data_IF_151763348424
#
_entry.id   IF_151763348424
#
_cell.length_a   1.000
_cell.length_b   1.000
_cell.length_c   1.000
_cell.angle_alpha   90.00
_cell.angle_beta   90.00
_cell.angle_gamma   90.00
#
_symmetry.space_group_name_H-M   'P 1'
#
loop_
_entity.id
_entity.type
_entity.pdbx_description
1 polymer ?
#
# COMPACT_ATOMS: atom_id res chain seq x y z
N UNK A 1 1.74 7.16 27.07
CA UNK A 1 1.50 6.47 25.43
C UNK A 1 0.14 5.45 25.11
N UNK A 2 -0.56 6.47 24.05
CA UNK A 2 -1.90 6.03 23.80
C UNK A 2 -1.72 4.72 23.52
N UNK A 3 -2.22 3.43 23.71
CA UNK A 3 -2.47 2.37 22.99
C UNK A 3 -3.89 2.15 22.20
N UNK A 4 -3.38 2.33 20.79
CA UNK A 4 -4.96 2.19 19.79
C UNK A 4 -5.80 1.13 20.52
N UNK A 5 -6.85 1.32 20.57
CA UNK A 5 -8.13 0.42 20.78
C UNK A 5 -8.39 -0.19 19.89
N UNK A 6 -7.92 -0.12 18.34
CA UNK A 6 -8.04 -0.96 17.21
C UNK A 6 -7.42 -2.76 17.90
N UNK A 7 -8.47 -3.61 18.36
CA UNK A 7 -7.92 -5.22 17.76
C UNK A 7 -8.10 -5.15 16.81
N UNK A 8 -6.42 -5.73 16.35
CA UNK A 8 -6.63 -6.51 14.98
C UNK A 8 -7.53 -7.41 15.13
N UNK A 9 -8.47 -7.82 13.70
CA UNK A 9 -9.45 -8.99 13.74
C UNK A 9 -8.43 -9.62 13.32
N UNK A 10 -8.65 -11.03 13.93
CA UNK A 10 -7.70 -12.38 13.32
C UNK A 10 -8.12 -13.00 11.70
N UNK A 11 -8.58 -11.39 10.54
CA UNK A 11 -7.89 -10.96 9.82
C UNK A 11 -6.84 -10.90 9.09
N UNK A 12 -6.13 -11.10 8.61
CA UNK A 12 -4.75 -10.76 8.38
C UNK A 12 -5.16 -9.72 6.51
N UNK A 13 -5.12 -8.64 6.66
CA UNK A 13 -4.74 -8.04 5.80
C UNK A 13 -3.54 -7.20 5.41
N UNK A 14 -3.33 -7.03 3.86
CA UNK A 14 -1.52 -7.38 3.04
C UNK A 14 -1.80 -5.85 2.48
N UNK A 15 -0.96 -4.79 2.57
CA UNK A 15 -1.05 -4.02 1.98
C UNK A 15 0.34 -4.28 0.38
N UNK A 16 -0.21 -4.28 -0.76
CA UNK A 16 1.04 -3.84 -1.56
C UNK A 16 1.09 -2.54 -2.20
N UNK A 17 2.26 -2.09 -1.88
CA UNK A 17 2.72 -0.90 -2.96
C UNK A 17 3.78 -1.20 -4.14
N UNK A 18 3.36 -0.16 -5.14
CA UNK A 18 4.02 0.06 -6.31
C UNK A 18 4.68 1.36 -6.74
N UNK A 19 5.69 1.85 -5.94
CA UNK A 19 5.64 3.49 -5.91
C UNK A 19 6.52 3.50 -7.49
N UNK A 20 5.99 4.25 -8.30
CA UNK A 20 6.92 4.88 -9.20
C UNK A 20 7.12 6.34 -9.77
N UNK A 21 7.92 6.57 -10.41
CA UNK A 21 7.84 8.22 -10.39
C UNK A 21 6.83 8.89 -11.23
N UNK A 22 6.13 8.07 -11.63
CA UNK A 22 5.05 8.56 -12.19
C UNK A 22 3.37 8.27 -11.70
N UNK A 23 3.66 7.21 -11.34
CA UNK A 23 2.33 6.84 -10.64
C UNK A 23 2.92 5.78 -9.12
N UNK A 24 1.62 5.65 -8.27
CA UNK A 24 1.86 4.68 -7.44
C UNK A 24 0.51 4.03 -6.74
N UNK A 25 1.30 3.07 -7.30
CA UNK A 25 -0.28 1.81 -7.03
C UNK A 25 -0.06 0.90 -5.73
N UNK A 26 -1.40 0.86 -5.03
CA UNK A 26 -1.83 0.31 -3.76
C UNK A 26 -3.16 -0.79 -3.86
N UNK A 27 -2.74 -1.49 -3.04
CA UNK A 27 -3.87 -2.84 -3.31
C UNK A 27 -3.39 -3.23 -1.76
N UNK A 28 -5.19 -3.54 -1.16
CA UNK A 28 -5.42 -4.35 -0.14
C UNK A 28 -5.57 -5.77 -0.79
N UNK A 29 -5.31 -6.83 -0.22
CA UNK A 29 -5.96 -8.12 0.14
C UNK A 29 -5.98 -8.82 1.17
N UNK A 30 -6.30 -9.94 0.95
CA UNK A 30 -6.44 -10.76 2.52
C UNK A 30 -5.66 -11.44 2.44
N UNK A 31 -5.32 -12.61 3.42
CA UNK A 31 -4.70 -14.19 3.73
C UNK A 31 -4.65 -15.10 2.68
N UNK A 32 -6.02 -14.98 2.03
CA UNK A 32 -6.45 -16.20 0.26
C UNK A 32 -5.85 -15.42 -0.98
N UNK A 33 -5.29 -14.16 -0.77
CA UNK A 33 -4.89 -13.43 -1.93
C UNK A 33 -5.94 -12.80 -2.38
N UNK A 34 -7.09 -12.57 -1.90
CA UNK A 34 -7.88 -11.79 -2.56
C UNK A 34 -8.39 -10.64 -2.55
N UNK A 35 -8.15 -9.83 -3.64
CA UNK A 35 -8.07 -8.40 -3.40
C UNK A 35 -9.58 -7.50 -3.25
N UNK A 36 -9.16 -7.02 -1.99
CA UNK A 36 -10.29 -5.97 -0.95
C UNK A 36 -10.85 -4.83 -1.65
N UNK A 37 -9.60 -4.12 -2.65
CA UNK A 37 -9.44 -3.03 -2.77
C UNK A 37 -7.70 -2.40 -3.60
N UNK A 38 -8.10 -1.45 -4.19
CA UNK A 38 -6.92 -1.23 -5.42
C UNK A 38 -6.85 1.00 -5.32
N UNK A 39 -5.96 1.48 -4.80
CA UNK A 39 -5.90 2.92 -5.45
C UNK A 39 -4.96 3.18 -6.67
N UNK A 40 -4.75 4.24 -7.09
CA UNK A 40 -4.23 4.60 -7.69
C UNK A 40 -4.03 5.85 -7.29
N UNK A 41 -2.88 6.71 -7.28
CA UNK A 41 -1.89 8.07 -6.32
C UNK A 41 -1.06 8.50 -7.69
N UNK A 42 -0.42 9.87 -7.32
CA UNK A 42 0.38 10.65 -7.78
C UNK A 42 1.71 9.71 -7.81
N UNK A 43 2.97 10.26 -8.54
CA UNK A 43 4.66 10.11 -8.24
C UNK A 43 4.71 10.05 -6.54
N UNK A 44 5.66 8.76 -6.37
CA UNK A 44 5.93 8.44 -4.92
C UNK A 44 6.84 9.39 -4.34
N UNK A 45 6.91 10.16 -3.12
CA UNK A 45 7.82 10.69 -2.96
C UNK A 45 8.94 10.28 -2.56
N UNK A 46 9.41 9.16 -2.68
CA UNK A 46 10.74 8.92 -2.06
C UNK A 46 11.89 8.88 -3.77
N UNK A 47 10.98 9.66 -4.95
CA UNK A 47 11.61 9.23 -5.97
C UNK A 47 12.58 10.87 -5.97
N UNK A 48 14.24 10.63 -5.48
CA UNK A 48 15.14 11.56 -5.80
C UNK A 48 15.49 11.30 -6.55
N UNK A 49 15.62 9.99 -6.87
CA UNK A 49 16.21 9.18 -8.34
C UNK A 49 16.00 9.75 -10.00
N UNK A 50 17.30 10.10 -10.87
CA UNK A 50 16.52 10.14 -12.04
C UNK A 50 15.69 9.07 -12.53
N UNK A 51 14.67 9.19 -13.26
CA UNK A 51 14.08 8.27 -14.03
C UNK A 51 15.01 6.75 -14.88
N UNK A 52 14.07 5.95 -14.30
CA UNK A 52 15.11 4.92 -15.36
C UNK A 52 14.42 4.66 -16.62
N UNK A 53 15.58 4.73 -17.86
CA UNK A 53 14.91 5.27 -18.95
C UNK A 53 13.76 4.94 -19.64
#
# INVERSE_FOLDING_TARGET
>A
MYKSKIQNPEFKIFLGVDGGQSHTDALIADESGTILGRGLGGASNHAEHPGGR
#
